data_IF_463172987272
#
_entry.id   IF_463172987272
#
_cell.length_a   1.000
_cell.length_b   1.000
_cell.length_c   1.000
_cell.angle_alpha   90.00
_cell.angle_beta   90.00
_cell.angle_gamma   90.00
#
_symmetry.space_group_name_H-M   'P 1'
#
loop_
_entity.id
_entity.type
_entity.pdbx_description
1 polymer ?
#
# COMPACT_ATOMS: atom_id res chain seq x y z
N UNK A 1 22.10 15.30 -37.64
CA UNK A 1 23.06 16.23 -36.86
C UNK A 1 24.01 14.92 -36.75
N UNK A 2 25.46 14.55 -37.04
CA UNK A 2 26.46 13.99 -36.31
C UNK A 2 26.77 14.02 -34.85
N UNK A 3 26.09 12.95 -33.92
CA UNK A 3 26.09 13.24 -32.34
C UNK A 3 27.82 12.85 -32.14
N UNK A 4 28.63 13.58 -31.84
CA UNK A 4 29.82 12.91 -31.28
C UNK A 4 29.71 13.10 -29.76
N UNK A 5 29.45 11.46 -29.21
CA UNK A 5 29.42 10.91 -28.17
C UNK A 5 30.66 10.72 -27.44
N UNK A 6 31.67 10.73 -28.21
CA UNK A 6 33.25 10.81 -27.59
C UNK A 6 33.83 11.90 -26.88
N UNK A 7 33.53 12.66 -27.74
CA UNK A 7 33.29 14.07 -27.13
C UNK A 7 32.71 14.49 -25.16
N UNK A 8 31.43 13.97 -25.61
CA UNK A 8 30.62 14.83 -24.63
C UNK A 8 30.93 13.92 -23.50
N UNK A 9 31.41 12.20 -23.55
CA UNK A 9 31.86 11.70 -22.34
C UNK A 9 33.27 12.23 -21.50
N UNK A 10 33.93 13.01 -22.20
CA UNK A 10 35.37 12.99 -21.66
C UNK A 10 34.99 13.35 -20.64
N UNK A 11 34.14 13.86 -20.12
CA UNK A 11 33.94 14.88 -18.84
C UNK A 11 33.06 14.10 -17.91
N UNK A 12 32.52 12.72 -18.66
CA UNK A 12 31.42 12.33 -17.45
C UNK A 12 32.55 11.18 -16.56
N UNK A 13 32.00 10.85 -15.28
CA UNK A 13 32.50 10.03 -13.79
C UNK A 13 32.37 8.78 -14.57
N UNK A 14 33.41 7.53 -14.02
CA UNK A 14 33.74 6.61 -14.44
C UNK A 14 32.10 5.72 -13.89
N UNK A 15 31.86 6.06 -13.10
CA UNK A 15 30.61 5.35 -12.52
C UNK A 15 29.28 5.85 -14.00
N UNK A 16 29.26 7.06 -14.51
CA UNK A 16 28.55 7.13 -14.83
C UNK A 16 28.67 6.79 -16.63
N UNK A 17 30.15 6.42 -16.80
CA UNK A 17 29.90 5.72 -18.22
C UNK A 17 29.94 4.29 -17.89
N UNK A 18 29.83 3.98 -16.63
CA UNK A 18 29.55 2.15 -16.27
C UNK A 18 27.66 1.92 -16.27
N UNK A 19 27.18 3.57 -15.72
CA UNK A 19 25.95 2.85 -15.93
C UNK A 19 25.61 3.40 -17.29
N UNK A 20 25.77 3.85 -17.93
CA UNK A 20 25.36 4.11 -19.83
C UNK A 20 25.70 2.57 -20.62
N UNK A 21 27.02 1.96 -19.99
CA UNK A 21 27.13 0.53 -20.72
C UNK A 21 26.53 -0.61 -20.03
N UNK A 22 25.67 -0.14 -18.84
CA UNK A 22 24.62 -1.29 -18.21
C UNK A 22 23.36 -1.20 -18.50
N UNK A 23 22.98 0.08 -19.11
CA UNK A 23 21.76 0.21 -19.45
C UNK A 23 21.45 0.59 -21.46
N UNK A 24 22.19 -0.92 -21.78
CA UNK A 24 22.20 -0.71 -23.38
C UNK A 24 20.62 -0.42 -24.27
N UNK A 25 19.36 -0.66 -23.52
CA UNK A 25 18.16 -0.75 -23.79
C UNK A 25 18.07 0.66 -23.72
N UNK A 26 18.50 1.79 -22.93
CA UNK A 26 18.14 3.02 -22.58
C UNK A 26 18.71 4.27 -23.52
N UNK A 27 20.18 3.57 -24.11
CA UNK A 27 20.72 4.17 -24.43
C UNK A 27 21.06 3.95 -26.10
N UNK A 28 21.60 4.71 -27.07
CA UNK A 28 21.87 4.23 -28.31
C UNK A 28 22.90 3.46 -28.46
N UNK A 29 23.01 2.27 -29.37
CA UNK A 29 24.47 1.57 -29.42
C UNK A 29 25.58 2.73 -29.64
N UNK A 30 25.72 3.39 -30.46
CA UNK A 30 26.68 4.46 -30.62
C UNK A 30 27.38 5.23 -29.52
N UNK A 31 26.51 5.66 -27.98
CA UNK A 31 27.04 6.34 -27.04
C UNK A 31 27.45 5.24 -25.96
N UNK A 32 26.51 3.69 -26.09
CA UNK A 32 27.49 2.76 -25.45
C UNK A 32 28.67 2.24 -26.04
N UNK A 33 29.49 2.26 -27.39
CA UNK A 33 30.29 2.15 -27.66
C UNK A 33 31.29 3.19 -27.21
N UNK A 34 30.88 4.39 -27.32
CA UNK A 34 31.75 5.43 -27.03
C UNK A 34 32.22 5.37 -25.38
N UNK A 35 31.37 4.92 -24.76
CA UNK A 35 31.20 4.71 -23.20
C UNK A 35 32.57 3.52 -22.72
N UNK A 36 32.24 2.59 -23.72
CA UNK A 36 33.38 1.48 -23.45
C UNK A 36 34.30 1.83 -24.01
N UNK A 37 34.74 2.37 -24.95
CA UNK A 37 36.30 3.18 -25.30
C UNK A 37 36.64 4.02 -24.12
N UNK A 38 35.86 4.99 -23.50
CA UNK A 38 36.47 5.70 -23.20
C UNK A 38 37.06 5.01 -21.21
N UNK A 39 36.34 3.97 -20.98
CA UNK A 39 36.32 3.38 -20.14
C UNK A 39 37.35 2.36 -20.30
N UNK A 40 37.82 2.08 -21.58
CA UNK A 40 39.49 0.65 -21.61
C UNK A 40 40.24 2.13 -21.58
N UNK A 41 40.16 2.87 -22.20
CA UNK A 41 41.62 4.04 -22.27
C UNK A 41 41.55 4.11 -20.77
N UNK A 42 40.79 4.44 -20.16
CA UNK A 42 41.24 4.96 -18.34
C UNK A 42 41.76 3.37 -17.58
N UNK A 43 41.81 2.78 -18.32
CA UNK A 43 42.49 1.35 -17.32
C UNK A 43 41.33 0.79 -16.13
N UNK A 44 40.40 0.84 -15.95
CA UNK A 44 39.63 0.64 -15.43
C UNK A 44 39.62 -0.99 -14.91
N UNK A 45 39.67 -1.55 -13.71
CA UNK A 45 40.07 -2.42 -13.86
C UNK A 45 38.61 -3.56 -13.19
N UNK A 46 38.65 -4.97 -14.22
CA UNK A 46 36.88 -5.29 -13.73
C UNK A 46 36.56 -5.56 -12.50
N UNK A 47 37.31 -5.46 -11.56
CA UNK A 47 37.04 -4.99 -10.28
C UNK A 47 36.54 -4.11 -9.62
N UNK A 48 36.71 -2.84 -10.04
CA UNK A 48 36.00 -1.45 -10.17
C UNK A 48 34.92 -1.74 -10.69
N UNK A 49 34.45 -2.28 -11.99
CA UNK A 49 33.12 -2.70 -12.06
C UNK A 49 32.06 -2.94 -11.20
N UNK A 50 32.70 -4.34 -10.64
CA UNK A 50 31.89 -4.70 -9.99
C UNK A 50 32.05 -4.36 -8.40
N UNK A 51 32.98 -3.43 -8.22
CA UNK A 51 32.77 -3.04 -6.70
C UNK A 51 32.01 -1.92 -6.58
N UNK A 52 31.57 -1.03 -7.36
CA UNK A 52 30.20 -0.44 -7.42
C UNK A 52 28.96 -0.75 -7.47
N UNK A 53 28.91 -2.54 -7.50
CA UNK A 53 27.61 -2.90 -7.16
C UNK A 53 26.77 -2.57 -5.89
N UNK A 54 27.98 -2.97 -5.00
CA UNK A 54 27.89 -2.50 -3.19
C UNK A 54 27.76 -0.60 -2.86
N UNK A 55 28.14 -0.04 -3.76
CA UNK A 55 28.10 1.43 -3.16
C UNK A 55 26.50 1.72 -3.99
N UNK A 56 26.26 1.45 -5.20
CA UNK A 56 25.15 1.56 -5.59
C UNK A 56 23.76 1.63 -5.00
N UNK A 57 23.92 -0.04 -4.00
CA UNK A 57 23.06 -0.59 -3.31
C UNK A 57 23.13 0.19 -1.80
N UNK A 58 23.82 1.05 -1.08
CA UNK A 58 23.94 1.24 -0.01
C UNK A 58 23.98 2.90 -0.05
N UNK A 59 24.13 3.29 -1.17
CA UNK A 59 23.65 5.07 -1.00
C UNK A 59 21.90 5.05 -1.47
N UNK A 60 21.58 4.26 -1.95
CA UNK A 60 19.84 4.71 -2.26
C UNK A 60 19.07 4.25 -0.51
N UNK A 61 20.17 4.94 0.51
CA UNK A 61 19.03 5.22 1.73
C UNK A 61 18.82 7.01 1.63
N UNK A 62 17.52 6.81 1.04
CA UNK A 62 16.79 8.32 1.85
C UNK A 62 17.12 9.61 1.24
N UNK A 63 17.26 9.89 -0.29
CA UNK A 63 16.81 11.08 -0.77
C UNK A 63 15.64 11.57 0.01
N UNK A 64 15.55 12.41 0.68
CA UNK A 64 14.66 13.28 0.79
C UNK A 64 14.34 14.16 -0.15
N UNK A 65 13.45 13.83 -1.33
CA UNK A 65 12.60 14.47 -2.15
C UNK A 65 11.32 15.45 -1.03
N UNK A 66 11.59 16.36 -1.08
CA UNK A 66 10.71 17.05 -0.81
C UNK A 66 10.07 17.28 -2.02
N UNK A 67 8.90 17.39 -2.06
CA UNK A 67 7.53 18.22 -3.12
C UNK A 67 8.06 17.70 -4.41
N UNK A 68 7.06 17.12 -4.70
CA UNK A 68 6.69 16.65 -6.03
C UNK A 68 5.77 16.06 -6.20
N UNK A 69 4.19 16.32 -6.54
CA UNK A 69 2.96 15.93 -6.79
C UNK A 69 2.67 14.64 -7.08
N UNK A 70 3.15 13.86 -6.14
CA UNK A 70 2.80 12.26 -6.37
C UNK A 70 1.77 11.88 -7.46
N UNK A 71 1.89 11.77 -8.64
CA UNK A 71 0.92 12.02 -9.59
C UNK A 71 -0.41 10.40 -9.51
N UNK A 72 -1.48 10.45 -8.92
CA UNK A 72 -2.31 9.76 -7.69
C UNK A 72 -2.81 8.73 -8.83
N UNK A 73 -2.37 8.51 -9.82
CA UNK A 73 -2.93 7.67 -10.89
C UNK A 73 -1.76 6.85 -12.10
N UNK A 74 -0.57 6.93 -11.50
CA UNK A 74 1.17 6.53 -12.32
C UNK A 74 0.67 5.13 -11.01
N UNK A 75 0.82 3.69 -11.93
CA UNK A 75 1.05 2.35 -11.07
C UNK A 75 2.22 2.48 -11.25
N UNK A 76 3.19 2.77 -9.72
CA UNK A 76 4.52 2.58 -9.76
C UNK A 76 4.62 0.80 -9.74
N UNK A 77 5.04 0.43 -11.00
CA UNK A 77 5.43 -0.94 -11.32
C UNK A 77 6.47 -1.05 -10.65
N UNK A 78 6.85 -1.95 -9.72
CA UNK A 78 8.39 -2.45 -9.20
C UNK A 78 8.60 -3.87 -9.54
N UNK A 79 9.16 -3.95 -10.27
CA UNK A 79 9.50 -5.25 -10.97
C UNK A 79 9.48 -5.92 -9.98
N UNK A 80 9.53 -7.58 -9.94
CA UNK A 80 9.27 -8.33 -9.01
C UNK A 80 10.77 -8.85 -8.65
N UNK A 81 11.51 -8.44 -7.98
CA UNK A 81 12.87 -8.78 -7.64
C UNK A 81 12.43 -9.13 -6.22
N UNK A 82 12.03 -10.52 -6.23
CA UNK A 82 12.22 -10.89 -4.87
C UNK A 82 10.83 -11.29 -3.85
N UNK A 83 10.02 -11.65 -4.19
CA UNK A 83 9.29 -12.69 -3.34
C UNK A 83 8.13 -13.24 -3.80
N UNK A 84 7.86 -14.74 -4.25
CA UNK A 84 7.06 -15.84 -4.57
C UNK A 84 5.84 -15.51 -3.01
N UNK A 85 6.31 -15.23 -2.59
CA UNK A 85 4.93 -14.75 -1.11
C UNK A 85 4.29 -13.62 -1.18
N UNK A 86 4.57 -12.50 -2.03
CA UNK A 86 4.12 -11.10 -2.06
C UNK A 86 2.57 -11.48 -2.74
N UNK A 87 2.55 -12.49 -3.86
CA UNK A 87 1.09 -12.46 -4.23
C UNK A 87 -0.08 -13.15 -3.50
N UNK A 88 0.58 -14.36 -2.37
CA UNK A 88 0.15 -14.74 -1.69
C UNK A 88 -0.81 -13.69 -0.63
N UNK A 89 -0.29 -13.18 0.00
CA UNK A 89 -0.71 -12.02 0.99
C UNK A 89 -1.73 -10.91 0.29
N UNK A 90 -1.31 -10.63 -0.97
CA UNK A 90 -2.56 -9.65 -1.77
C UNK A 90 -3.81 -10.28 -2.16
N UNK A 91 -3.91 -11.85 -2.62
CA UNK A 91 -4.60 -12.74 -2.66
C UNK A 91 -5.55 -12.80 -1.17
N UNK A 92 -4.90 -12.96 -0.13
CA UNK A 92 -5.75 -13.20 1.27
C UNK A 92 -5.80 -11.82 1.36
N UNK A 93 -5.79 -10.60 1.46
CA UNK A 93 -5.82 -9.73 1.63
C UNK A 93 -7.25 -8.99 0.97
N UNK A 94 -7.19 -9.18 -0.88
CA UNK A 94 -8.50 -9.42 -1.86
C UNK A 94 -9.62 -10.26 -1.62
N UNK A 95 -9.40 -11.29 -0.71
CA UNK A 95 -10.38 -12.71 -0.64
C UNK A 95 -10.70 -11.85 1.00
N UNK A 96 -10.18 -11.23 1.67
CA UNK A 96 -11.04 -10.32 2.95
C UNK A 96 -11.85 -9.34 2.41
N UNK A 97 -11.34 -8.92 1.82
CA UNK A 97 -12.13 -7.56 1.19
C UNK A 97 -13.63 -7.78 0.74
N UNK A 98 -13.22 -9.23 -0.07
CA UNK A 98 -14.66 -9.98 -1.16
C UNK A 98 -15.70 -10.35 0.16
N UNK A 99 -14.93 -11.31 0.47
CA UNK A 99 -16.05 -11.83 1.90
C UNK A 99 -16.58 -10.71 2.86
N UNK A 100 -15.74 -9.35 3.53
CA UNK A 100 -16.45 -8.52 4.11
C UNK A 100 -17.63 -7.77 2.92
N UNK A 101 -17.41 -7.76 1.83
CA UNK A 101 -18.32 -7.10 0.77
C UNK A 101 -19.57 -7.81 0.73
N UNK A 102 -19.45 -9.14 0.58
CA UNK A 102 -20.79 -10.15 0.41
C UNK A 102 -21.40 -10.54 1.67
N UNK A 103 -20.19 -10.06 3.17
CA UNK A 103 -21.33 -10.66 3.99
C UNK A 103 -22.26 -9.10 4.42
N UNK A 104 -21.91 -8.00 4.19
CA UNK A 104 -22.29 -6.62 4.47
C UNK A 104 -23.40 -6.41 3.18
N UNK A 105 -23.28 -6.75 1.70
CA UNK A 105 -23.89 -6.60 1.07
C UNK A 105 -25.47 -7.36 0.70
N UNK A 106 -25.48 -8.29 1.31
CA UNK A 106 -26.28 -9.78 1.13
C UNK A 106 -27.63 -9.09 1.72
N UNK A 107 -27.49 -8.65 3.29
CA UNK A 107 -28.64 -8.48 3.88
C UNK A 107 -29.06 -7.16 3.78
N UNK A 108 -28.47 -5.91 2.86
CA UNK A 108 -28.69 -4.84 2.33
C UNK A 108 -29.06 -4.86 1.24
N UNK A 109 -29.16 -5.84 0.56
CA UNK A 109 -29.50 -5.96 -1.04
C UNK A 109 -31.09 -6.74 -0.84
N UNK A 110 -30.99 -7.51 0.43
CA UNK A 110 -32.34 -8.05 0.78
C UNK A 110 -33.73 -7.34 1.18
N UNK A 111 -32.87 -6.66 2.17
CA UNK A 111 -33.70 -5.60 2.54
C UNK A 111 -34.32 -4.38 1.80
N UNK A 112 -33.21 -4.26 0.66
CA UNK A 112 -33.78 -3.26 -0.57
C UNK A 112 -34.77 -3.85 -1.09
N UNK A 113 -34.42 -4.71 -1.65
CA UNK A 113 -35.48 -5.55 -2.59
C UNK A 113 -37.01 -6.09 -2.15
N UNK A 114 -36.87 -5.73 -0.43
CA UNK A 114 -38.15 -6.48 0.37
C UNK A 114 -38.73 -4.99 0.63
N UNK A 115 -38.47 -3.99 0.77
CA UNK A 115 -38.90 -2.59 1.32
C UNK A 115 -39.56 -1.54 -0.35
N UNK A 116 -40.75 -1.38 0.50
CA UNK A 116 -41.53 -0.54 -0.63
C UNK A 116 -41.16 0.96 -0.29
N UNK A 117 -40.46 1.56 -1.10
CA UNK A 117 -39.91 3.47 -1.44
C UNK A 117 -39.55 3.86 -0.08
N UNK A 118 -40.23 3.78 1.22
CA UNK A 118 -40.07 4.59 2.80
C UNK A 118 -38.72 4.30 2.98
N UNK A 119 -38.31 3.50 2.80
CA UNK A 119 -36.61 2.81 3.44
C UNK A 119 -35.81 3.53 2.93
N UNK A 120 -36.03 3.99 1.39
CA UNK A 120 -34.84 3.93 0.21
C UNK A 120 -33.84 5.24 0.88
N UNK A 121 -34.32 6.48 1.66
CA UNK A 121 -33.82 7.73 2.37
C UNK A 121 -32.72 7.25 3.31
N UNK A 122 -32.89 6.12 4.32
CA UNK A 122 -32.24 5.92 5.49
C UNK A 122 -30.95 4.58 4.99
N UNK A 123 -31.51 4.32 3.96
CA UNK A 123 -30.34 3.06 3.14
C UNK A 123 -29.50 4.00 2.48
N UNK A 124 -29.57 5.20 1.94
CA UNK A 124 -28.83 5.03 1.07
C UNK A 124 -26.87 6.00 0.84
N UNK A 125 -26.83 6.61 2.65
CA UNK A 125 -25.68 6.84 2.92
C UNK A 125 -24.37 5.70 3.77
N UNK A 126 -25.69 4.85 3.99
CA UNK A 126 -24.84 3.12 4.32
C UNK A 126 -24.62 2.73 3.17
N UNK A 127 -25.45 2.59 2.26
CA UNK A 127 -25.57 1.77 1.18
C UNK A 127 -24.16 2.38 0.24
N UNK A 128 -23.99 3.37 0.52
CA UNK A 128 -23.20 4.56 -0.83
C UNK A 128 -21.70 3.74 -0.06
N UNK A 129 -21.58 3.69 1.35
CA UNK A 129 -20.05 3.12 2.07
C UNK A 129 -20.18 1.39 1.38
N UNK A 130 -21.29 1.15 1.33
CA UNK A 130 -20.98 -0.49 1.14
C UNK A 130 -20.81 -0.94 0.02
N UNK A 131 -21.39 -0.11 -0.91
CA UNK A 131 -21.40 -0.39 -2.84
C UNK A 131 -20.04 0.05 -3.11
N UNK A 132 -19.05 1.05 -2.81
CA UNK A 132 -18.77 2.20 -3.52
C UNK A 132 -16.94 1.90 -2.67
N UNK A 133 -17.10 1.50 -1.51
CA UNK A 133 -15.59 1.67 -0.50
C UNK A 133 -14.96 0.53 -0.76
N UNK A 134 -15.54 -0.64 -0.68
CA UNK A 134 -15.21 -2.28 -1.39
C UNK A 134 -14.26 -2.08 -2.48
N UNK A 135 -15.11 -2.14 -3.68
CA UNK A 135 -14.36 -1.86 -5.21
C UNK A 135 -13.49 -1.01 -4.85
N UNK A 136 -13.73 0.27 -4.38
CA UNK A 136 -12.21 1.02 -4.51
C UNK A 136 -10.76 0.64 -3.59
N UNK A 137 -11.48 0.22 -2.84
CA UNK A 137 -10.02 -0.81 -1.58
C UNK A 137 -9.52 -1.88 -2.47
N UNK A 138 -10.77 -3.01 -3.00
CA UNK A 138 -10.28 -4.02 -3.57
C UNK A 138 -9.36 -3.28 -5.07
N UNK A 139 -9.63 -2.45 -5.61
CA UNK A 139 -8.85 -1.62 -6.67
C UNK A 139 -7.22 -1.45 -6.41
N UNK A 140 -7.81 -0.32 -5.14
CA UNK A 140 -6.28 -0.15 -4.34
C UNK A 140 -5.16 -0.80 -3.96
N UNK A 141 -5.97 -1.86 -3.44
CA UNK A 141 -4.85 -2.81 -2.94
C UNK A 141 -4.48 -4.15 -3.58
N UNK A 142 -5.09 -4.08 -4.60
CA UNK A 142 -4.75 -5.00 -6.24
C UNK A 142 -3.62 -4.22 -6.93
N UNK A 143 -3.88 -2.62 -7.33
CA UNK A 143 -2.72 -2.01 -7.92
C UNK A 143 -1.36 -2.02 -6.46
N UNK A 144 -1.25 -2.26 -5.68
CA UNK A 144 -0.31 -1.84 -4.28
C UNK A 144 -0.03 -0.71 -3.83
N UNK A 145 -1.37 0.20 -4.08
CA UNK A 145 -1.16 1.35 -4.11
C UNK A 145 -0.72 1.77 -1.87
N UNK A 146 0.26 2.87 -1.86
CA UNK A 146 0.00 3.62 -0.80
C UNK A 146 -1.02 3.32 -0.26
N UNK A 147 -2.14 4.04 -0.35
CA UNK A 147 -3.88 4.59 -0.28
C UNK A 147 -4.33 3.09 0.02
N UNK A 148 -4.39 2.15 -0.68
CA UNK A 148 -4.97 1.09 -0.52
C UNK A 148 -4.81 0.24 0.79
N UNK A 149 -3.62 0.35 1.71
CA UNK A 149 -2.92 0.36 2.78
C UNK A 149 -3.28 0.89 3.80
N UNK A 150 -3.46 2.37 3.40
CA UNK A 150 -3.22 3.56 4.93
C UNK A 150 -5.08 3.06 4.80
N UNK A 151 -5.82 3.36 3.87
CA UNK A 151 -7.38 3.10 4.16
C UNK A 151 -7.93 1.57 4.48
N UNK A 152 -7.08 0.71 4.21
CA UNK A 152 -7.30 -0.54 4.31
C UNK A 152 -7.17 -1.05 6.01
N UNK A 153 -5.68 -0.48 5.90
CA UNK A 153 -5.12 -0.82 7.95
C UNK A 153 -6.08 0.45 8.63
N UNK A 154 -6.47 1.40 8.34
CA UNK A 154 -7.35 2.41 9.12
C UNK A 154 -8.73 2.05 9.18
N UNK A 155 -9.26 1.69 8.13
CA UNK A 155 -10.61 1.84 8.40
C UNK A 155 -10.96 -0.12 9.89
N UNK A 156 -9.85 -1.26 9.38
CA UNK A 156 -9.86 -2.83 10.49
C UNK A 156 -9.44 -2.25 11.78
N UNK A 157 -8.73 -0.81 11.74
CA UNK A 157 -8.27 -0.56 13.08
C UNK A 157 -9.45 0.11 13.66
N UNK A 158 -9.84 0.99 13.14
CA UNK A 158 -10.70 1.59 13.84
C UNK A 158 -11.97 0.65 14.44
N UNK A 159 -12.29 -0.23 13.36
CA UNK A 159 -13.04 -1.27 13.72
C UNK A 159 -12.92 -1.94 14.82
N UNK A 160 -11.54 -2.58 15.53
CA UNK A 160 -11.20 -3.33 16.37
C UNK A 160 -11.10 -1.88 17.44
N UNK A 161 -10.51 -1.16 17.49
CA UNK A 161 -11.42 -0.12 18.58
C UNK A 161 -12.68 0.53 19.02
N UNK A 162 -13.70 0.39 17.84
CA UNK A 162 -14.92 0.87 18.06
C UNK A 162 -15.37 -0.82 18.97
N UNK A 163 -14.83 -1.83 18.36
CA UNK A 163 -15.76 -2.77 19.21
C UNK A 163 -15.25 -3.47 20.28
N UNK A 164 -13.84 -2.87 20.53
CA UNK A 164 -13.17 -2.75 22.08
C UNK A 164 -13.86 -1.98 23.18
N UNK A 165 -13.92 -0.85 22.44
CA UNK A 165 -15.04 0.50 23.86
C UNK A 165 -15.76 0.06 23.83
N UNK A 166 -16.82 -0.31 22.70
CA UNK A 166 -18.08 -0.45 22.67
C UNK A 166 -18.47 -1.66 23.93
N UNK A 167 -18.07 -3.07 23.36
CA UNK A 167 -18.19 -3.86 24.23
C UNK A 167 -17.25 -3.85 25.86
N UNK A 168 -16.19 -3.34 25.95
CA UNK A 168 -16.06 -2.88 27.41
C UNK A 168 -16.69 -2.04 27.91
N UNK A 169 -17.19 -1.14 27.35
CA UNK A 169 -18.68 0.04 28.31
C UNK A 169 -19.77 -1.03 28.29
N UNK A 170 -20.30 -1.84 27.36
CA UNK A 170 -21.40 -2.83 27.51
C UNK A 170 -21.20 -3.90 28.98
N UNK A 171 -19.69 -4.47 28.84
CA UNK A 171 -19.45 -5.07 30.06
C UNK A 171 -19.58 -4.28 31.65
N UNK A 172 -18.86 -3.43 31.70
CA UNK A 172 -19.22 -2.88 32.49
C UNK A 172 -20.38 -2.02 32.95
N UNK A 173 -21.24 -1.43 32.28
CA UNK A 173 -22.30 -1.06 32.76
C UNK A 173 -23.56 -2.20 32.43
N UNK A 174 -23.36 -3.47 32.58
CA UNK A 174 -24.53 -4.60 32.36
C UNK A 174 -24.96 -4.88 31.57
N UNK A 175 -25.10 -4.07 30.42
CA UNK A 175 -25.54 -4.36 29.11
C UNK A 175 -25.54 -5.50 28.31
N UNK A 176 -25.33 -6.39 28.78
CA UNK A 176 -24.75 -7.89 27.85
C UNK A 176 -26.25 -8.15 27.72
N UNK A 177 -27.53 -8.03 27.44
CA UNK A 177 -28.40 -8.72 27.19
C UNK A 177 -29.48 -8.32 25.77
N UNK A 178 -28.18 -7.68 24.99
CA UNK A 178 -28.02 -7.90 23.41
C UNK A 178 -27.64 -8.55 22.78
N UNK A 179 -28.05 -9.75 22.40
CA UNK A 179 -27.75 -10.82 21.73
C UNK A 179 -27.79 -10.25 20.37
N UNK A 180 -27.21 -8.98 19.84
CA UNK A 180 -26.90 -9.31 18.99
C UNK A 180 -25.80 -10.39 18.01
N UNK A 181 -26.05 -10.96 16.42
CA UNK A 181 -25.88 -12.28 16.52
C UNK A 181 -24.72 -12.54 16.79
N UNK A 182 -23.96 -13.51 17.96
CA UNK A 182 -22.66 -13.92 18.31
C UNK A 182 -21.73 -13.87 17.59
N UNK A 183 -22.00 -14.50 16.80
CA UNK A 183 -21.11 -14.70 15.82
C UNK A 183 -21.03 -12.90 14.76
N UNK A 184 -21.84 -12.33 14.48
CA UNK A 184 -21.86 -11.19 13.64
C UNK A 184 -20.71 -10.20 14.98
N UNK A 185 -20.76 -10.32 15.55
CA UNK A 185 -20.63 -9.80 16.82
C UNK A 185 -18.70 -10.13 16.93
N UNK A 186 -18.40 -11.13 16.75
CA UNK A 186 -17.26 -12.34 17.01
C UNK A 186 -16.29 -12.04 15.62
N UNK A 187 -17.45 -11.99 14.58
CA UNK A 187 -16.37 -12.64 13.26
C UNK A 187 -15.71 -11.19 12.94
N UNK A 188 -16.55 -10.11 12.78
CA UNK A 188 -16.18 -9.20 12.56
C UNK A 188 -15.12 -8.35 12.69
N UNK A 189 -14.49 -7.92 14.01
CA UNK A 189 -13.89 -7.74 14.97
C UNK A 189 -12.68 -8.87 14.80
N UNK A 190 -12.69 -9.79 14.94
CA UNK A 190 -11.77 -10.65 15.09
C UNK A 190 -11.39 -10.80 13.56
N UNK A 191 -11.94 -10.65 12.24
CA UNK A 191 -11.73 -10.52 10.73
C UNK A 191 -10.65 -8.99 10.65
N UNK A 192 -11.35 -7.97 11.58
CA UNK A 192 -10.34 -6.87 11.45
C UNK A 192 -8.68 -6.73 12.42
N UNK A 193 -8.55 -7.36 13.09
CA UNK A 193 -7.91 -7.66 14.18
C UNK A 193 -6.85 -8.87 13.25
N UNK A 194 -7.03 -9.34 12.94
CA UNK A 194 -6.38 -10.47 12.08
C UNK A 194 -5.86 -9.08 10.54
N UNK A 195 -6.90 -8.61 9.93
CA UNK A 195 -6.34 -7.61 9.00
C UNK A 195 -5.59 -6.67 9.42
N UNK A 196 -5.30 -6.15 10.36
CA UNK A 196 -4.54 -4.99 10.92
C UNK A 196 -3.24 -5.62 11.43
N UNK A 197 -3.02 -6.85 12.12
CA UNK A 197 -2.33 -8.22 11.93
C UNK A 197 -1.37 -8.06 10.55
N UNK A 198 -2.13 -8.84 9.72
CA UNK A 198 -1.32 -9.21 8.11
C UNK A 198 -0.69 -7.36 7.85
N UNK A 199 -1.32 -6.46 7.65
CA UNK A 199 -0.56 -5.14 7.38
C UNK A 199 -0.01 -4.37 7.94
N UNK A 200 0.02 -5.01 8.83
CA UNK A 200 1.25 -4.64 10.56
C UNK A 200 2.56 -5.54 10.41
N UNK A 201 2.33 -6.69 9.30
CA UNK A 201 4.24 -6.92 8.95
C UNK A 201 4.68 -6.77 8.12
N UNK A 202 6.06 -6.49 8.36
CA UNK A 202 6.85 -5.46 7.06
C UNK A 202 6.96 -5.90 5.90
N UNK A 203 7.03 -7.30 5.64
CA UNK A 203 7.02 -7.91 4.30
C UNK A 203 5.80 -7.54 3.42
N UNK A 204 4.68 -7.33 4.14
CA UNK A 204 3.57 -6.94 3.57
C UNK A 204 3.63 -5.69 3.54
N UNK A 205 3.95 -4.41 4.07
CA UNK A 205 3.88 -3.19 4.20
C UNK A 205 5.01 -2.37 3.38
N UNK A 206 5.98 -3.42 2.55
CA UNK A 206 7.07 -2.96 1.82
C UNK A 206 5.98 -3.33 0.43
N UNK A 207 5.14 -4.22 0.75
CA UNK A 207 4.19 -4.34 -0.98
C UNK A 207 3.68 -2.79 -1.42
N UNK A 208 3.29 -2.33 -0.19
CA UNK A 208 2.81 -0.59 -0.68
C UNK A 208 3.47 0.39 -0.17
N UNK A 209 4.98 -0.06 -0.14
CA UNK A 209 6.10 1.01 -0.34
C UNK A 209 5.39 2.04 1.50
N UNK A 210 5.08 0.90 2.22
CA UNK A 210 5.09 2.03 3.45
C UNK A 210 5.97 1.78 4.63
N UNK A 211 6.84 3.13 4.68
CA UNK A 211 7.21 3.16 6.04
C UNK A 211 7.28 2.68 7.30
N UNK A 212 8.00 1.97 7.63
CA UNK A 212 7.69 2.22 9.70
C UNK A 212 7.94 3.12 10.28
N UNK A 213 7.84 4.44 10.02
CA UNK A 213 7.35 5.46 10.49
C UNK A 213 5.97 6.04 10.05
N UNK A 214 5.33 5.78 8.84
CA UNK A 214 4.35 5.83 8.47
C UNK A 214 3.10 4.64 8.81
N UNK A 215 3.74 3.66 8.90
CA UNK A 215 2.86 2.56 9.83
C UNK A 215 2.48 3.64 11.67
N UNK A 216 3.43 3.96 12.47
CA UNK A 216 3.37 4.29 13.15
C UNK A 216 2.41 5.77 13.49
N UNK A 217 2.66 6.57 13.00
CA UNK A 217 1.95 7.80 12.60
C UNK A 217 0.04 7.40 12.59
N UNK A 218 0.38 6.51 11.04
CA UNK A 218 -0.86 6.01 10.85
C UNK A 218 -1.59 5.25 12.46
N UNK A 219 -0.94 4.45 12.95
CA UNK A 219 -1.70 3.83 14.04
C UNK A 219 -2.15 4.98 15.13
N UNK A 220 -1.55 6.23 15.33
CA UNK A 220 -1.67 6.92 16.16
C UNK A 220 -2.29 7.53 16.04
N UNK A 221 -2.42 8.30 14.89
CA UNK A 221 -3.46 9.10 14.48
C UNK A 221 -5.10 8.72 14.68
N UNK A 222 -4.90 7.57 13.96
CA UNK A 222 -6.12 6.69 13.50
C UNK A 222 -7.06 6.06 14.57
N UNK A 223 -6.43 5.77 15.81
CA UNK A 223 -6.45 5.20 17.05
C UNK A 223 -6.85 6.92 17.87
N UNK A 224 -6.11 7.84 17.87
CA UNK A 224 -6.67 9.29 18.47
C UNK A 224 -7.97 9.19 17.92
N UNK A 225 -7.85 9.68 16.66
CA UNK A 225 -9.44 9.66 15.85
C UNK A 225 -10.73 8.93 15.77
N UNK A 226 -10.30 7.72 16.01
CA UNK A 226 -11.45 6.68 16.61
C UNK A 226 -11.62 6.85 18.16
N UNK A 227 -11.09 7.22 18.87
CA UNK A 227 -11.77 7.64 20.25
C UNK A 227 -11.99 8.41 20.30
N UNK A 228 -11.70 9.83 19.74
CA UNK A 228 -12.78 10.82 19.77
C UNK A 228 -13.89 11.13 19.21
N UNK A 229 -14.05 10.39 17.59
CA UNK A 229 -15.03 10.04 17.33
C UNK A 229 -16.13 9.31 18.07
N UNK A 230 -15.88 8.45 18.78
CA UNK A 230 -16.39 7.38 19.96
C UNK A 230 -16.95 8.25 21.20
N UNK A 231 -16.13 9.25 21.78
CA UNK A 231 -16.44 9.85 23.11
C UNK A 231 -17.59 11.45 22.09
N UNK A 232 -17.25 11.61 20.99
CA UNK A 232 -18.08 12.58 20.27
C UNK A 232 -19.93 11.91 19.41
N UNK A 233 -19.83 10.34 20.12
CA UNK A 233 -20.78 10.32 20.05
C UNK A 233 -21.99 9.61 20.90
N UNK A 234 -21.05 10.04 22.53
CA UNK A 234 -22.09 9.80 23.94
C UNK A 234 -22.61 10.92 23.98
#
# INVERSE_FOLDING_TARGET
MNFNFYEQFQNHSNEELITIVRQTDAYQPEAVAAAYQHLNERQVSENEILGIEEISESNYTGGTSEDGQEDLLVPYIQEPSTSIFANKWINILLGIIAFRFFFKAGPTLWYFFKSTLSYIYLLNYNAFLIFVVPPILFLLIFKRTKWGWLLFFSLSLMQVIEFTVTTGLALAYGYINYFYPLLIATIYPALSAFTVFILWKNDVADLFNISKSTKQKTAMIVSVLSILILLAKQ
#
